data_IF_378945877445
#
_entry.id   IF_378945877445
#
_cell.length_a   1.000
_cell.length_b   1.000
_cell.length_c   1.000
_cell.angle_alpha   90.00
_cell.angle_beta   90.00
_cell.angle_gamma   90.00
#
_symmetry.space_group_name_H-M   'P 1'
#
loop_
_entity.id
_entity.type
_entity.pdbx_description
1 polymer ?
#
# COMPACT_ATOMS: atom_id res chain seq x y z
N UNK A 1 -44.82 11.47 0.52
CA UNK A 1 -44.83 10.32 1.34
C UNK A 1 -44.78 8.77 0.83
N UNK A 2 -44.03 8.54 0.13
CA UNK A 2 -43.88 7.38 -1.05
C UNK A 2 -42.32 7.05 -1.56
N UNK A 3 -41.53 7.95 -0.76
CA UNK A 3 -40.22 7.38 -1.17
C UNK A 3 -39.50 6.24 -0.61
N UNK A 4 -40.10 5.29 0.10
CA UNK A 4 -39.55 3.93 0.93
C UNK A 4 -40.43 2.74 0.68
N UNK A 5 -40.07 2.67 -0.80
CA UNK A 5 -40.56 0.97 -0.96
C UNK A 5 -40.22 0.12 -2.08
N UNK A 6 -38.74 0.26 -2.63
CA UNK A 6 -38.86 0.11 -3.70
C UNK A 6 -37.35 -0.31 -3.44
N UNK A 7 -37.13 -1.47 -2.61
CA UNK A 7 -35.56 -2.04 -2.19
C UNK A 7 -35.16 -3.20 -2.98
N UNK A 8 -35.61 -3.68 -4.73
CA UNK A 8 -35.49 -4.59 -5.18
C UNK A 8 -34.27 -5.19 -5.41
N UNK A 9 -33.90 -6.39 -5.30
CA UNK A 9 -32.93 -7.08 -5.09
C UNK A 9 -32.24 -6.61 -5.99
N UNK A 10 -32.29 -6.24 -7.29
CA UNK A 10 -31.62 -5.74 -8.38
C UNK A 10 -30.85 -4.82 -8.04
N UNK A 11 -31.63 -3.63 -7.65
CA UNK A 11 -30.61 -2.62 -6.94
C UNK A 11 -30.04 -2.52 -6.22
N UNK A 12 -29.83 -3.52 -4.97
CA UNK A 12 -28.62 -4.52 -4.71
C UNK A 12 -27.44 -4.63 -4.88
N UNK A 13 -27.63 -6.07 -6.15
CA UNK A 13 -26.57 -6.11 -7.10
C UNK A 13 -25.88 -5.20 -7.97
N UNK A 14 -26.78 -4.55 -8.30
CA UNK A 14 -25.72 -3.32 -9.34
C UNK A 14 -25.43 -2.53 -8.40
N UNK A 15 -25.53 -1.80 -7.23
CA UNK A 15 -24.92 -0.96 -5.99
C UNK A 15 -23.60 -1.93 -5.95
N UNK A 16 -23.94 -3.18 -5.37
CA UNK A 16 -22.69 -4.07 -5.13
C UNK A 16 -21.64 -3.87 -6.49
N UNK A 17 -22.18 -4.35 -7.69
CA UNK A 17 -21.20 -4.50 -8.55
C UNK A 17 -20.20 -2.71 -8.66
N UNK A 18 -21.34 -2.06 -8.85
CA UNK A 18 -20.50 -0.39 -8.51
C UNK A 18 -19.67 -0.22 -7.65
N UNK A 19 -19.60 -0.55 -6.68
CA UNK A 19 -18.89 -0.36 -5.55
C UNK A 19 -17.62 -1.13 -6.21
N UNK A 20 -17.60 -2.56 -6.48
CA UNK A 20 -16.29 -3.15 -6.57
C UNK A 20 -15.84 -2.95 -7.75
N UNK A 21 -16.24 -2.65 -9.06
CA UNK A 21 -15.71 -1.54 -10.40
C UNK A 21 -14.64 -0.19 -9.61
N UNK A 22 -16.10 0.84 -8.74
CA UNK A 22 -15.10 1.89 -7.71
C UNK A 22 -13.59 1.77 -7.47
N UNK A 23 -13.67 0.37 -6.67
CA UNK A 23 -12.47 0.03 -5.84
C UNK A 23 -11.59 -0.68 -6.75
N UNK A 24 -11.07 -0.59 -7.89
CA UNK A 24 -10.74 -1.40 -9.17
C UNK A 24 -9.83 -0.96 -9.78
N UNK A 25 -10.60 0.26 -9.73
CA UNK A 25 -9.88 1.43 -10.47
C UNK A 25 -9.38 2.87 -9.85
N UNK A 26 -9.26 2.10 -8.62
CA UNK A 26 -8.67 3.19 -7.58
C UNK A 26 -6.95 3.01 -7.88
N UNK A 27 -6.16 4.10 -8.33
CA UNK A 27 -5.04 4.63 -8.15
C UNK A 27 -4.89 5.47 -6.96
N UNK A 28 -3.34 4.74 -6.13
CA UNK A 28 -3.00 5.12 -5.15
C UNK A 28 -1.47 5.25 -5.22
N UNK A 29 -1.40 6.44 -5.12
CA UNK A 29 0.05 7.62 -5.09
C UNK A 29 0.50 7.67 -3.53
N UNK A 30 1.51 6.89 -3.73
CA UNK A 30 2.43 7.73 -2.45
C UNK A 30 3.23 8.84 -2.57
N UNK A 31 3.05 9.43 -1.52
CA UNK A 31 3.71 10.72 -1.36
C UNK A 31 5.04 11.51 -0.24
N UNK A 32 4.79 10.05 0.88
CA UNK A 32 5.59 10.22 2.01
C UNK A 32 5.93 8.80 3.03
N UNK A 33 6.98 8.52 1.78
CA UNK A 33 7.50 7.14 2.29
C UNK A 33 8.06 7.74 4.03
N UNK A 34 7.13 6.59 4.77
CA UNK A 34 8.39 6.41 6.31
C UNK A 34 8.76 4.98 6.01
N UNK A 35 9.81 5.01 6.55
CA UNK A 35 10.61 3.10 6.69
C UNK A 35 11.16 3.46 8.08
N UNK A 36 10.64 2.23 8.83
CA UNK A 36 11.35 1.84 10.38
C UNK A 36 11.68 0.33 10.23
N UNK A 37 12.82 0.01 10.87
CA UNK A 37 13.06 -1.23 11.49
C UNK A 37 12.06 -1.07 12.78
N UNK A 38 11.55 -2.51 12.49
CA UNK A 38 10.84 -3.35 13.84
C UNK A 38 11.54 -3.33 15.22
N UNK A 39 13.07 -4.02 14.56
CA UNK A 39 13.62 -4.41 15.72
C UNK A 39 15.09 -3.41 15.09
N UNK A 40 15.41 -2.03 16.08
CA UNK A 40 16.59 -1.14 15.49
C UNK A 40 18.12 -1.79 16.10
N UNK A 41 18.11 -3.14 16.83
CA UNK A 41 19.26 -3.27 17.25
C UNK A 41 19.84 -4.44 16.41
N UNK A 42 19.14 -4.49 14.99
CA UNK A 42 19.14 -5.69 13.92
C UNK A 42 19.84 -4.60 12.82
N UNK A 43 19.20 -3.54 12.70
CA UNK A 43 19.27 -2.71 11.37
C UNK A 43 18.44 -1.48 11.56
N UNK A 44 18.83 -0.35 10.75
CA UNK A 44 18.00 0.65 10.89
C UNK A 44 18.39 1.30 9.62
N UNK A 45 17.13 1.93 8.94
CA UNK A 45 16.95 2.64 7.61
C UNK A 45 17.27 4.13 7.91
N UNK A 46 18.57 4.22 6.90
CA UNK A 46 19.31 6.15 6.81
C UNK A 46 18.38 6.89 5.99
N UNK A 47 18.07 6.53 5.12
CA UNK A 47 16.49 7.10 4.49
C UNK A 47 15.84 5.92 3.50
N UNK A 48 14.73 6.49 3.29
CA UNK A 48 13.73 5.95 2.66
C UNK A 48 12.84 7.00 2.03
N UNK A 49 12.58 6.95 0.91
CA UNK A 49 12.39 8.13 0.07
C UNK A 49 11.57 7.43 -1.55
N UNK A 50 11.14 8.42 -1.74
CA UNK A 50 10.49 7.96 -3.50
C UNK A 50 11.24 8.76 -4.15
N UNK A 51 12.05 8.57 -5.24
CA UNK A 51 12.88 8.89 -6.06
C UNK A 51 12.47 8.46 -7.53
N UNK A 52 12.22 10.42 -7.96
CA UNK A 52 11.61 10.79 -8.97
C UNK A 52 12.33 10.71 -10.00
N UNK A 53 12.87 9.55 -11.21
CA UNK A 53 13.80 8.98 -11.68
C UNK A 53 13.66 9.17 -13.00
N UNK A 54 12.00 9.35 -13.36
CA UNK A 54 11.26 9.50 -14.50
C UNK A 54 9.80 10.10 -13.92
N UNK A 55 9.36 11.27 -14.90
CA UNK A 55 7.93 12.14 -14.68
C UNK A 55 7.12 10.79 -14.49
N UNK A 56 7.05 9.82 -15.21
CA UNK A 56 6.04 8.79 -15.20
C UNK A 56 6.56 7.39 -13.92
N UNK A 57 7.85 7.03 -13.97
CA UNK A 57 8.27 6.12 -13.00
C UNK A 57 8.86 6.85 -11.75
N UNK A 58 7.98 6.70 -11.27
CA UNK A 58 8.65 6.73 -9.45
C UNK A 58 9.53 5.50 -8.81
N UNK A 59 10.04 5.60 -8.59
CA UNK A 59 11.01 4.58 -7.96
C UNK A 59 11.11 4.78 -6.11
N UNK A 60 11.22 3.84 -5.65
CA UNK A 60 11.64 4.18 -4.05
C UNK A 60 13.16 3.64 -3.75
N UNK A 61 13.86 4.69 -3.04
CA UNK A 61 15.42 4.38 -2.85
C UNK A 61 15.55 4.26 -1.42
N UNK A 62 15.95 2.84 -1.18
CA UNK A 62 16.04 2.74 0.31
C UNK A 62 17.31 2.49 0.69
N UNK A 63 18.05 2.82 2.26
CA UNK A 63 19.29 2.79 2.52
C UNK A 63 19.33 2.10 3.91
N UNK A 64 19.47 0.71 4.07
CA UNK A 64 19.74 0.09 5.29
C UNK A 64 21.22 0.14 5.46
N UNK A 65 21.38 0.60 6.80
CA UNK A 65 22.88 0.17 7.84
C UNK A 65 21.73 -1.50 8.51
N UNK A 66 22.95 -2.05 8.34
CA UNK A 66 22.49 -3.83 9.08
C UNK A 66 23.73 -3.09 9.79
N UNK A 67 23.31 -3.83 11.78
CA UNK A 67 24.44 -3.90 12.78
C UNK A 67 24.55 -5.14 12.99
N UNK A 68 23.67 -5.98 12.67
CA UNK A 68 23.47 -7.69 13.05
C UNK A 68 23.04 -8.39 11.90
N UNK A 69 24.45 -9.13 11.02
CA UNK A 69 23.57 -9.84 9.84
C UNK A 69 22.27 -10.85 10.40
N UNK A 70 20.88 -10.70 10.01
CA UNK A 70 19.72 -11.35 10.10
C UNK A 70 20.35 -12.74 9.86
N UNK A 71 21.08 -13.67 10.00
CA UNK A 71 21.56 -14.96 9.49
C UNK A 71 22.03 -15.65 10.18
N UNK A 72 21.44 -15.90 11.61
CA UNK A 72 22.17 -16.61 12.81
C UNK A 72 21.32 -18.94 12.61
N UNK A 73 20.52 -18.53 11.34
CA UNK A 73 20.69 -19.93 10.98
C UNK A 73 19.22 -20.06 10.23
N UNK A 74 19.72 -19.61 8.62
CA UNK A 74 19.11 -20.18 7.34
C UNK A 74 19.76 -21.40 7.22
N UNK A 75 19.30 -22.49 7.27
CA UNK A 75 19.58 -24.09 6.93
C UNK A 75 18.85 -23.90 5.41
N UNK A 76 19.33 -24.21 4.23
CA UNK A 76 18.71 -24.58 2.83
C UNK A 76 17.82 -26.64 3.13
#
# INVERSE_FOLDING_TARGET
MLVNKMCSSSALIFCLCASFILIVLADVTFTNLKCSFMDKSVAEFLYCRIKPVNRTHKYTEVYVKLYQLPINNASV
#
